data_IF_127187397634
#
_entry.id   IF_127187397634
#
_cell.length_a   1.000
_cell.length_b   1.000
_cell.length_c   1.000
_cell.angle_alpha   90.00
_cell.angle_beta   90.00
_cell.angle_gamma   90.00
#
_symmetry.space_group_name_H-M   'P 1'
#
loop_
_entity.id
_entity.type
_entity.pdbx_description
1 polymer ?
#
# COMPACT_ATOMS: atom_id res chain seq x y z
N UNK A 1 13.83 20.91 -37.38
CA UNK A 1 14.13 21.10 -36.03
C UNK A 1 14.56 20.11 -35.27
N UNK A 2 15.72 20.29 -34.78
CA UNK A 2 17.21 19.66 -33.85
C UNK A 2 16.82 18.33 -33.88
N UNK A 3 17.42 17.26 -34.73
CA UNK A 3 18.26 15.85 -34.28
C UNK A 3 18.83 15.40 -32.58
N UNK A 4 18.68 14.56 -32.46
CA UNK A 4 19.22 14.20 -31.06
C UNK A 4 20.18 12.11 -31.58
N UNK A 5 21.25 12.72 -31.53
CA UNK A 5 21.83 11.40 -31.71
C UNK A 5 22.98 10.99 -30.73
N UNK A 6 23.25 10.07 -30.02
CA UNK A 6 24.19 9.47 -30.03
C UNK A 6 23.56 8.13 -28.70
N UNK A 7 24.17 6.76 -28.79
CA UNK A 7 24.93 6.08 -29.72
C UNK A 7 24.90 4.86 -29.11
N UNK A 8 24.76 3.64 -30.20
CA UNK A 8 25.16 2.65 -29.98
C UNK A 8 26.12 1.95 -28.99
N UNK A 9 25.91 1.34 -28.08
CA UNK A 9 26.92 -0.10 -28.13
C UNK A 9 26.17 -1.21 -27.80
N UNK A 10 25.89 -2.66 -28.90
CA UNK A 10 25.80 -4.06 -28.64
C UNK A 10 27.02 -4.67 -28.02
N UNK A 11 27.09 -5.48 -27.44
CA UNK A 11 26.30 -6.67 -27.28
C UNK A 11 26.60 -7.87 -26.09
N UNK A 12 26.33 -9.01 -26.13
CA UNK A 12 26.22 -9.98 -24.85
C UNK A 12 27.76 -11.08 -24.99
N UNK A 13 27.31 -12.60 -24.25
CA UNK A 13 26.31 -12.44 -23.35
C UNK A 13 26.79 -13.42 -21.79
N UNK A 14 25.91 -13.68 -20.84
CA UNK A 14 26.08 -15.09 -20.28
C UNK A 14 27.46 -16.29 -20.15
N UNK A 15 27.28 -15.55 -18.39
CA UNK A 15 28.15 -17.10 -18.27
C UNK A 15 27.14 -17.41 -16.58
N UNK A 16 26.56 -19.05 -16.99
CA UNK A 16 25.87 -19.83 -16.00
C UNK A 16 27.13 -19.97 -14.91
N UNK A 17 27.47 -19.86 -14.03
CA UNK A 17 27.94 -21.11 -12.72
C UNK A 17 26.87 -21.58 -12.13
N UNK A 18 26.55 -23.22 -12.51
CA UNK A 18 26.18 -24.04 -11.48
C UNK A 18 27.47 -24.21 -10.94
N UNK A 19 27.40 -24.69 -9.73
CA UNK A 19 28.45 -25.39 -8.69
C UNK A 19 28.74 -24.80 -7.36
N UNK A 20 28.44 -25.30 -6.14
CA UNK A 20 28.63 -26.33 -5.68
C UNK A 20 28.05 -27.09 -4.40
N UNK A 21 27.44 -28.24 -4.56
CA UNK A 21 26.68 -28.92 -3.45
C UNK A 21 28.20 -29.64 -2.86
N UNK A 22 28.74 -29.77 -1.88
CA UNK A 22 29.14 -30.91 -0.91
C UNK A 22 29.94 -29.80 0.81
N UNK A 23 29.60 -30.80 1.48
CA UNK A 23 29.81 -29.98 2.80
C UNK A 23 29.53 -30.15 4.22
N UNK A 24 29.02 -31.56 4.14
CA UNK A 24 28.33 -31.83 5.64
C UNK A 24 29.37 -31.84 7.28
N UNK A 25 28.55 -31.14 8.15
CA UNK A 25 29.24 -30.81 9.52
C UNK A 25 28.12 -30.55 10.08
N UNK A 26 27.81 -31.42 11.40
CA UNK A 26 26.49 -30.83 12.07
C UNK A 26 27.17 -30.23 13.08
N UNK A 27 25.89 -29.12 13.43
CA UNK A 27 25.99 -28.57 15.40
C UNK A 27 24.16 -27.69 15.19
N UNK A 28 24.21 -28.24 16.67
CA UNK A 28 22.85 -28.10 16.66
C UNK A 28 22.61 -26.27 17.08
N UNK A 29 22.64 -24.44 16.77
CA UNK A 29 23.00 -23.84 17.63
C UNK A 29 21.95 -23.64 18.66
N UNK A 30 22.92 -23.70 19.85
CA UNK A 30 22.22 -23.33 21.09
C UNK A 30 22.27 -21.53 20.92
N UNK A 31 22.25 -20.59 20.28
CA UNK A 31 21.75 -19.21 20.17
C UNK A 31 20.83 -18.91 19.68
N UNK A 32 19.68 -18.11 20.70
CA UNK A 32 18.66 -17.70 19.53
C UNK A 32 19.27 -16.29 19.66
N UNK A 33 19.39 -16.19 18.24
CA UNK A 33 19.94 -14.70 17.93
C UNK A 33 18.60 -13.66 17.97
N UNK A 34 18.81 -12.00 17.96
CA UNK A 34 17.59 -11.10 17.54
C UNK A 34 17.01 -11.58 16.46
N UNK A 35 15.39 -11.66 17.00
CA UNK A 35 14.32 -12.35 15.88
C UNK A 35 13.93 -10.88 15.07
N UNK A 36 15.25 -11.00 13.70
CA UNK A 36 14.96 -9.89 13.33
C UNK A 36 13.52 -10.35 11.68
N UNK A 37 12.72 -9.80 12.01
CA UNK A 37 11.49 -10.18 10.81
C UNK A 37 11.94 -9.74 9.55
N UNK A 38 11.98 -10.47 8.88
CA UNK A 38 12.58 -10.43 7.29
C UNK A 38 11.29 -9.68 6.62
N UNK A 39 12.15 -8.61 5.39
CA UNK A 39 10.92 -7.96 4.58
C UNK A 39 9.61 -9.10 4.54
N UNK A 40 8.68 -8.48 4.21
CA UNK A 40 6.97 -9.04 3.93
C UNK A 40 7.44 -9.32 2.23
N UNK A 41 8.32 -9.95 1.41
CA UNK A 41 8.21 -9.76 0.24
C UNK A 41 7.00 -9.87 -0.49
N UNK A 42 6.15 -9.23 -0.52
CA UNK A 42 4.63 -9.21 -1.41
C UNK A 42 5.34 -9.52 -2.89
N UNK A 43 4.92 -10.73 -2.95
CA UNK A 43 4.71 -11.32 -4.36
C UNK A 43 3.26 -11.10 -4.71
N UNK A 44 2.77 -9.83 -4.85
CA UNK A 44 0.99 -9.65 -5.92
C UNK A 44 1.30 -10.15 -7.04
N UNK A 45 1.16 -11.29 -7.25
CA UNK A 45 0.63 -11.52 -8.50
C UNK A 45 -0.60 -10.68 -8.97
N UNK A 46 -0.39 -9.83 -9.94
CA UNK A 46 -1.48 -9.00 -10.25
C UNK A 46 -2.71 -10.11 -10.92
N UNK A 47 -3.79 -10.38 -9.89
CA UNK A 47 -5.12 -11.05 -10.98
C UNK A 47 -4.98 -10.39 -12.17
N UNK A 48 -5.00 -10.45 -13.60
CA UNK A 48 -5.56 -10.03 -14.61
C UNK A 48 -6.79 -8.87 -14.44
N UNK A 49 -6.94 -8.04 -14.66
CA UNK A 49 -7.67 -6.82 -15.41
C UNK A 49 -6.73 -6.30 -16.13
N UNK A 50 -6.62 -5.52 -17.40
CA UNK A 50 -5.94 -4.61 -18.06
C UNK A 50 -5.89 -3.33 -17.91
N UNK A 51 -5.45 -2.75 -16.72
CA UNK A 51 -5.16 -1.55 -16.20
C UNK A 51 -3.60 -1.62 -16.31
N UNK A 52 -3.02 -0.45 -16.93
CA UNK A 52 -1.70 -0.14 -16.61
C UNK A 52 -1.07 0.22 -15.34
N UNK A 53 -0.26 -0.59 -15.17
CA UNK A 53 0.18 -0.51 -13.03
C UNK A 53 0.60 0.91 -13.32
N UNK A 54 0.37 1.97 -12.71
CA UNK A 54 1.22 3.21 -12.73
C UNK A 54 1.80 2.71 -11.33
N UNK A 55 3.38 3.01 -11.82
CA UNK A 55 4.80 3.38 -11.14
C UNK A 55 4.39 3.93 -10.22
N UNK A 56 4.27 4.13 -8.68
CA UNK A 56 3.88 4.88 -7.64
C UNK A 56 5.70 6.51 -7.98
N UNK A 57 5.01 7.14 -7.78
CA UNK A 57 5.97 8.41 -7.83
C UNK A 57 6.80 8.42 -6.42
N UNK A 58 6.24 8.63 -5.59
CA UNK A 58 6.58 8.52 -4.07
C UNK A 58 5.62 7.42 -2.93
N UNK A 59 6.09 6.93 -2.22
CA UNK A 59 5.78 5.49 -1.47
C UNK A 59 6.17 6.26 0.55
N UNK A 60 4.60 6.22 1.07
CA UNK A 60 5.19 7.31 2.51
C UNK A 60 4.28 6.43 3.34
N UNK A 61 4.53 6.64 4.63
CA UNK A 61 3.78 5.52 5.72
C UNK A 61 2.83 5.81 6.32
N UNK A 62 1.77 7.05 5.58
CA UNK A 62 0.88 7.62 6.29
C UNK A 62 -0.10 8.58 5.13
N UNK A 63 -1.17 7.94 5.66
CA UNK A 63 -2.19 9.17 4.91
C UNK A 63 -2.12 10.45 5.11
N UNK A 64 -1.39 11.30 6.21
CA UNK A 64 -1.58 12.19 6.47
C UNK A 64 0.16 13.10 5.89
N UNK A 65 1.72 12.44 5.72
CA UNK A 65 2.32 12.40 4.79
C UNK A 65 1.60 12.37 3.34
N UNK A 66 0.92 11.38 2.97
CA UNK A 66 0.68 11.62 1.50
C UNK A 66 -0.32 12.60 1.22
N UNK A 67 -1.48 13.53 1.96
CA UNK A 67 -1.79 14.48 2.06
C UNK A 67 -1.22 15.45 1.88
N UNK A 68 -0.16 15.77 2.75
CA UNK A 68 0.55 16.99 2.61
C UNK A 68 1.83 16.63 1.82
N UNK A 69 2.37 16.02 1.20
CA UNK A 69 3.16 16.08 -0.26
C UNK A 69 1.74 16.51 -1.36
N UNK A 70 0.36 15.78 -1.41
CA UNK A 70 -0.10 16.65 -2.73
C UNK A 70 -0.39 18.16 -2.29
N UNK A 71 -0.58 18.22 -1.23
CA UNK A 71 -0.22 20.02 -0.84
C UNK A 71 1.04 20.86 -0.86
N UNK A 72 1.93 20.05 -1.18
CA UNK A 72 3.38 20.45 -1.72
C UNK A 72 3.36 20.10 -3.13
N UNK A 73 2.36 19.92 -3.66
CA UNK A 73 2.67 19.71 -4.90
C UNK A 73 3.36 18.54 -5.44
N UNK A 74 3.90 17.43 -4.73
CA UNK A 74 4.52 16.31 -5.43
C UNK A 74 3.69 15.76 -6.38
N UNK A 75 2.48 15.76 -6.83
CA UNK A 75 1.56 15.17 -7.78
C UNK A 75 -0.11 14.40 -6.90
N UNK A 76 -1.04 14.09 -7.53
CA UNK A 76 -1.99 13.32 -7.04
C UNK A 76 -2.12 12.18 -6.22
N UNK A 77 -3.08 12.23 -5.71
CA UNK A 77 -2.70 11.04 -4.66
C UNK A 77 -4.46 10.32 -4.26
N UNK A 78 -4.66 9.31 -4.34
CA UNK A 78 -5.85 8.43 -3.90
C UNK A 78 -5.79 8.30 -2.36
N UNK A 79 -6.57 9.21 -1.63
CA UNK A 79 -7.40 9.40 -0.42
C UNK A 79 -8.80 9.63 -0.08
N UNK A 80 -8.99 8.68 1.36
CA UNK A 80 -10.51 8.82 1.93
C UNK A 80 -10.80 10.27 1.76
N UNK A 81 -12.15 10.70 1.31
CA UNK A 81 -12.71 11.58 1.14
C UNK A 81 -12.77 12.63 2.72
N UNK A 82 -13.27 11.11 3.67
CA UNK A 82 -13.52 11.67 5.33
C UNK A 82 -11.95 12.80 5.82
N UNK A 83 -11.21 12.22 5.04
CA UNK A 83 -9.83 12.10 5.20
C UNK A 83 -9.15 13.96 4.63
N UNK A 84 -9.26 14.09 3.90
CA UNK A 84 -9.69 15.67 3.10
C UNK A 84 -10.34 16.33 2.80
N UNK A 85 -11.67 15.99 3.70
CA UNK A 85 -13.14 16.71 3.47
C UNK A 85 -12.80 18.37 4.25
N UNK A 86 -11.98 18.75 5.17
CA UNK A 86 -11.37 20.06 5.72
C UNK A 86 -10.86 21.27 4.50
N UNK A 87 -9.56 20.32 3.62
CA UNK A 87 -9.29 20.79 2.49
C UNK A 87 -10.01 21.02 1.27
N UNK A 88 -10.62 20.17 0.68
CA UNK A 88 -11.55 19.91 -0.25
C UNK A 88 -12.86 21.48 0.47
N UNK A 89 -13.28 21.68 1.09
CA UNK A 89 -13.83 22.59 1.84
C UNK A 89 -13.18 23.88 1.74
N UNK A 90 -11.91 23.95 1.95
CA UNK A 90 -10.39 25.30 2.02
C UNK A 90 -10.48 25.35 0.60
N UNK A 91 -10.53 24.35 -0.62
CA UNK A 91 -9.81 24.97 -1.74
C UNK A 91 -8.45 24.15 -2.09
N UNK A 92 -7.82 23.65 -0.91
CA UNK A 92 -6.43 23.10 -0.46
C UNK A 92 -6.18 22.22 -1.36
N UNK A 93 -6.99 21.39 -1.79
CA UNK A 93 -7.62 19.82 -2.31
C UNK A 93 -8.75 19.96 -3.27
N UNK A 94 -8.35 19.75 -5.13
CA UNK A 94 -9.74 19.34 -5.55
C UNK A 94 -9.69 18.39 -6.07
N UNK A 95 -11.06 17.61 -6.28
CA UNK A 95 -11.87 16.46 -6.11
C UNK A 95 -10.73 16.25 -7.92
N UNK A 96 -10.55 15.34 -8.71
CA UNK A 96 -9.94 14.48 -10.06
C UNK A 96 -11.43 13.36 -9.96
N UNK A 97 -11.91 13.70 -11.03
CA UNK A 97 -12.88 12.69 -11.76
C UNK A 97 -12.22 11.48 -12.41
N UNK A 98 -12.36 10.58 -11.85
CA UNK A 98 -12.17 9.19 -12.79
C UNK A 98 -13.12 8.28 -12.86
N UNK A 99 -13.69 8.20 -14.26
CA UNK A 99 -14.19 7.22 -14.58
C UNK A 99 -13.72 5.46 -14.33
N UNK A 100 -14.92 4.48 -13.91
CA UNK A 100 -14.78 3.22 -13.80
C UNK A 100 -14.08 2.52 -12.98
N UNK A 101 -13.75 3.32 -11.84
CA UNK A 101 -13.31 2.68 -10.33
C UNK A 101 -14.29 3.43 -9.57
N UNK A 102 -14.57 2.33 -8.51
CA UNK A 102 -15.27 2.01 -6.96
C UNK A 102 -14.36 1.55 -6.11
N UNK A 103 -13.52 2.90 -5.63
CA UNK A 103 -13.04 2.76 -4.07
C UNK A 103 -13.89 2.41 -3.43
N UNK A 104 -14.94 2.13 -2.78
CA UNK A 104 -15.60 2.05 -1.55
C UNK A 104 -14.96 0.65 -0.82
N UNK A 105 -14.81 0.77 0.57
CA UNK A 105 -14.05 -0.09 1.22
C UNK A 105 -15.24 -0.52 2.58
N UNK A 106 -15.63 -2.04 2.71
CA UNK A 106 -15.86 -1.95 3.49
C UNK A 106 -14.80 -2.67 4.71
N UNK A 107 -15.39 -1.60 5.90
CA UNK A 107 -14.78 -1.93 7.02
C UNK A 107 -15.32 -3.31 7.88
N UNK A 108 -14.50 -3.85 8.51
CA UNK A 108 -14.86 -4.97 9.53
C UNK A 108 -14.25 -4.47 10.51
N UNK A 109 -14.96 -4.79 11.76
CA UNK A 109 -14.46 -4.97 12.90
C UNK A 109 -14.28 -6.64 13.52
N UNK A 110 -13.25 -6.70 13.93
CA UNK A 110 -12.19 -8.20 14.02
C UNK A 110 -12.18 -8.21 15.40
N UNK A 111 -12.67 -9.31 15.97
CA UNK A 111 -12.17 -9.87 17.33
C UNK A 111 -11.70 -11.67 16.96
N UNK A 112 -10.90 -11.66 18.30
CA UNK A 112 -10.85 -13.83 18.43
C UNK A 112 -12.58 -14.07 18.32
N UNK A 113 -12.55 -15.67 18.04
CA UNK A 113 -13.74 -16.35 18.33
C UNK A 113 -13.92 -16.75 19.61
N UNK A 114 -15.19 -16.61 20.14
CA UNK A 114 -15.40 -17.23 21.45
C UNK A 114 -15.59 -15.71 22.03
N UNK A 115 -15.18 -14.67 21.43
CA UNK A 115 -15.02 -13.17 22.86
C UNK A 115 -16.28 -12.49 22.35
N UNK A 116 -17.22 -12.75 23.33
CA UNK A 116 -18.10 -11.61 23.65
C UNK A 116 -17.44 -9.75 23.29
N UNK A 117 -17.67 -8.97 23.36
CA UNK A 117 -17.46 -7.59 23.39
C UNK A 117 -18.17 -7.00 24.43
N UNK A 118 -17.97 -6.24 25.36
CA UNK A 118 -18.53 -5.78 26.55
C UNK A 118 -17.63 -4.66 27.30
N UNK A 119 -18.64 -3.41 27.47
CA UNK A 119 -17.73 -2.31 27.87
C UNK A 119 -17.23 -1.50 26.86
N UNK A 120 -16.14 -0.66 26.90
CA UNK A 120 -15.19 0.42 25.81
C UNK A 120 -15.55 -0.09 24.58
N UNK A 121 -14.97 -1.60 24.57
CA UNK A 121 -14.99 -1.85 22.84
C UNK A 121 -16.20 -2.13 22.40
N UNK A 122 -17.32 -2.38 22.92
CA UNK A 122 -18.79 -2.89 22.78
C UNK A 122 -19.51 -1.15 22.70
N UNK A 123 -18.96 -0.50 22.98
CA UNK A 123 -19.28 1.05 22.87
C UNK A 123 -18.95 1.60 21.83
N UNK A 124 -17.51 1.75 21.41
CA UNK A 124 -16.81 1.88 20.34
C UNK A 124 -17.61 1.30 18.92
N UNK A 125 -17.82 -0.26 18.99
CA UNK A 125 -18.57 -0.34 18.37
C UNK A 125 -19.77 -0.03 17.60
N UNK A 126 -20.67 0.36 18.81
CA UNK A 126 -21.63 0.87 18.37
C UNK A 126 -22.01 2.46 17.94
N UNK A 127 -20.48 3.04 18.41
CA UNK A 127 -20.13 4.45 17.87
C UNK A 127 -19.97 4.24 16.24
N UNK A 128 -19.09 3.19 16.46
CA UNK A 128 -18.15 3.07 14.41
C UNK A 128 -19.30 2.49 13.78
N UNK A 129 -20.21 1.91 14.23
CA UNK A 129 -21.69 1.29 12.92
C UNK A 129 -22.69 2.06 13.27
N UNK A 130 -22.61 3.04 14.10
CA UNK A 130 -24.30 4.42 13.78
C UNK A 130 -23.32 5.35 12.84
N UNK A 131 -22.40 5.84 13.17
CA UNK A 131 -21.64 6.52 11.80
C UNK A 131 -21.72 6.12 11.03
N UNK A 132 -21.45 5.10 10.33
CA UNK A 132 -21.14 3.86 8.81
C UNK A 132 -22.37 3.82 8.12
N UNK A 133 -23.81 3.59 9.03
CA UNK A 133 -24.82 4.12 8.51
C UNK A 133 -25.32 5.44 7.93
N UNK A 134 -25.12 6.52 8.91
CA UNK A 134 -24.87 7.87 8.64
C UNK A 134 -24.50 8.07 6.81
N UNK A 135 -23.45 7.25 6.96
CA UNK A 135 -22.48 8.04 5.44
C UNK A 135 -23.09 6.66 4.12
N UNK A 136 -23.92 5.61 4.44
CA UNK A 136 -24.62 4.75 4.02
C UNK A 136 -25.92 5.34 3.22
N UNK A 137 -26.35 6.44 3.04
CA UNK A 137 -27.17 6.78 2.09
C UNK A 137 -26.89 7.77 1.52
N UNK A 138 -26.41 7.14 0.46
CA UNK A 138 -26.21 8.16 -1.26
C UNK A 138 -26.52 7.56 -2.35
#
# INVERSE_FOLDING_TARGET
MTQWASGRSQGPPLRADIGSAAGAGGALPTHVGPMTMPPRSASRTPCNMSHVEARPLLELGSAAAVRGSVVAGAGPAVLSELAVRGDLAQGRLVPVEVEGVDLRRSLRAVWPAGRHLAGPPAELLAVAVHRARRTGHG
#
